data_IF_023422878479
#
_entry.id   IF_023422878479
#
_cell.length_a   1.000
_cell.length_b   1.000
_cell.length_c   1.000
_cell.angle_alpha   90.00
_cell.angle_beta   90.00
_cell.angle_gamma   90.00
#
_symmetry.space_group_name_H-M   'P 1'
#
loop_
_entity.id
_entity.type
_entity.pdbx_description
1 polymer ?
#
# COMPACT_ATOMS: atom_id res chain seq x y z
N UNK A 1 18.39 4.40 22.56
CA UNK A 1 18.20 4.36 20.65
C UNK A 1 16.89 3.67 20.60
N UNK A 2 16.33 4.33 19.67
CA UNK A 2 14.74 3.67 19.73
C UNK A 2 15.01 2.36 18.76
N UNK A 3 14.47 1.49 19.28
CA UNK A 3 14.43 0.00 18.10
C UNK A 3 13.72 -0.08 16.98
N UNK A 4 14.50 -0.13 15.90
CA UNK A 4 13.57 -0.37 14.53
C UNK A 4 12.49 -1.24 14.50
N UNK A 5 11.55 -0.25 14.19
CA UNK A 5 9.96 -1.52 14.04
C UNK A 5 9.98 -2.10 12.49
N UNK A 6 9.48 -3.13 12.17
CA UNK A 6 9.60 -3.67 10.94
C UNK A 6 7.70 -4.54 11.21
N UNK A 7 6.68 -3.22 10.57
CA UNK A 7 5.19 -3.76 10.56
C UNK A 7 5.00 -4.53 9.36
N UNK A 8 4.54 -5.78 9.19
CA UNK A 8 3.86 -6.51 7.96
C UNK A 8 2.96 -5.67 7.70
N UNK A 9 1.92 -4.76 7.61
CA UNK A 9 0.66 -4.73 7.17
C UNK A 9 -0.07 -3.55 8.27
N UNK A 10 -0.32 -2.57 6.68
CA UNK A 10 -1.07 -1.64 6.77
C UNK A 10 -1.80 -1.39 6.23
N UNK A 11 -3.68 -1.07 5.93
CA UNK A 11 -4.04 -0.37 4.75
C UNK A 11 -4.06 1.12 4.50
N UNK A 12 -3.19 1.28 4.84
CA UNK A 12 -2.76 2.81 4.74
C UNK A 12 -2.79 3.29 3.51
N UNK A 13 -2.58 2.53 2.23
CA UNK A 13 -2.26 2.68 0.81
C UNK A 13 -3.11 2.61 0.01
N UNK A 14 -4.57 1.91 0.67
CA UNK A 14 -5.42 1.39 0.34
C UNK A 14 -6.28 2.41 0.45
N UNK A 15 -6.71 3.29 1.72
CA UNK A 15 -7.72 4.08 2.30
C UNK A 15 -6.84 5.69 1.42
N UNK A 16 -5.68 5.60 1.30
CA UNK A 16 -4.97 6.99 0.28
C UNK A 16 -5.48 7.03 -0.85
N UNK A 17 -5.25 5.43 -1.71
CA UNK A 17 -5.60 5.36 -2.70
C UNK A 17 -7.54 5.62 -2.98
N UNK A 18 -8.11 5.07 -2.37
CA UNK A 18 -9.77 5.12 -2.53
C UNK A 18 -9.83 6.49 -2.58
N UNK A 19 -9.30 7.27 -1.16
CA UNK A 19 -10.18 8.76 -1.08
C UNK A 19 -9.55 9.72 -2.23
N UNK A 20 -8.40 9.35 -2.88
CA UNK A 20 -8.11 10.31 -4.32
C UNK A 20 -7.83 10.01 -5.42
N UNK A 21 -8.00 8.86 -5.48
CA UNK A 21 -8.10 8.10 -7.17
C UNK A 21 -9.11 7.90 -8.10
N UNK A 22 -9.47 8.25 -9.16
CA UNK A 22 -10.64 7.87 -9.66
C UNK A 22 -10.28 6.24 -10.06
N UNK A 23 -10.60 5.95 -9.29
CA UNK A 23 -10.72 4.15 -9.51
C UNK A 23 -11.71 3.24 -9.55
N UNK A 24 -11.36 2.63 -11.02
CA UNK A 24 -12.49 1.93 -11.60
C UNK A 24 -13.25 1.17 -10.25
N UNK A 25 -14.88 1.79 -9.72
CA UNK A 25 -15.46 1.12 -8.49
C UNK A 25 -16.30 0.26 -8.93
N UNK A 26 -16.42 0.32 -10.29
CA UNK A 26 -18.22 -0.69 -11.44
C UNK A 26 -17.83 -1.75 -10.98
N UNK A 27 -16.75 -2.61 -10.21
CA UNK A 27 -16.27 -4.18 -10.11
C UNK A 27 -15.97 -4.03 -8.30
N UNK A 28 -16.46 -3.08 -7.66
CA UNK A 28 -16.53 -3.25 -6.53
C UNK A 28 -18.01 -2.60 -5.85
N UNK A 29 -18.53 -2.76 -6.97
CA UNK A 29 -20.46 -3.04 -5.71
C UNK A 29 -20.65 -4.04 -4.82
N UNK A 30 -20.71 -4.08 -4.16
CA UNK A 30 -20.73 -4.39 -2.49
C UNK A 30 -19.90 -4.73 -1.70
N UNK A 31 -18.71 -3.81 -2.28
CA UNK A 31 -17.48 -3.63 -1.13
C UNK A 31 -18.01 -2.51 -0.42
N UNK A 32 -19.42 -1.51 -0.56
CA UNK A 32 -19.38 -0.54 0.45
C UNK A 32 -19.64 -0.92 2.12
N UNK A 33 -18.59 -0.28 2.71
CA UNK A 33 -18.12 -0.81 3.82
C UNK A 33 -16.53 -0.61 3.82
N UNK A 34 -15.78 -1.26 2.71
CA UNK A 34 -14.56 -1.27 3.35
C UNK A 34 -13.33 -0.42 4.15
N UNK A 35 -14.15 0.83 3.86
CA UNK A 35 -13.41 1.84 4.76
C UNK A 35 -14.85 3.05 5.27
N UNK A 36 -15.71 2.54 5.65
CA UNK A 36 -16.89 3.09 6.09
C UNK A 36 -16.53 4.37 6.52
N UNK A 37 -16.92 5.70 6.39
CA UNK A 37 -17.12 6.88 6.71
C UNK A 37 -16.14 7.94 5.99
N UNK A 38 -15.06 7.31 5.36
CA UNK A 38 -13.95 7.53 4.51
C UNK A 38 -14.53 8.91 3.38
N UNK A 39 -15.83 8.19 2.88
CA UNK A 39 -16.76 9.41 1.80
C UNK A 39 -17.09 10.81 2.16
N UNK A 40 -17.09 10.71 3.78
CA UNK A 40 -17.74 12.35 4.60
C UNK A 40 -16.37 13.15 4.74
N UNK A 41 -15.56 12.72 4.91
CA UNK A 41 -14.04 13.14 5.20
C UNK A 41 -12.93 13.14 4.11
N UNK A 42 -12.90 12.92 3.03
CA UNK A 42 -11.52 12.42 1.83
C UNK A 42 -10.44 12.88 2.37
N UNK A 43 -10.24 14.15 2.97
CA UNK A 43 -9.17 15.12 3.15
C UNK A 43 -8.34 14.57 4.19
N UNK A 44 -8.94 13.60 4.82
CA UNK A 44 -8.41 13.28 5.64
C UNK A 44 -7.40 12.05 6.17
N UNK A 45 -7.69 11.44 4.54
CA UNK A 45 -6.94 10.08 3.99
C UNK A 45 -5.79 10.56 2.96
N UNK A 46 -5.42 11.77 2.46
CA UNK A 46 -5.33 11.68 1.39
C UNK A 46 -3.54 11.77 1.64
N UNK A 47 -2.95 12.24 2.26
CA UNK A 47 -1.88 11.88 2.38
C UNK A 47 -1.07 11.83 3.26
N UNK A 48 0.14 10.90 2.80
CA UNK A 48 0.93 9.76 3.89
C UNK A 48 2.05 10.98 5.50
N UNK A 49 2.09 12.40 4.99
CA UNK A 49 2.66 12.99 6.11
C UNK A 49 1.33 13.11 7.37
N UNK A 50 0.38 12.88 7.48
CA UNK A 50 -0.56 13.14 7.97
C UNK A 50 -1.85 13.21 7.69
N UNK A 51 -2.76 11.19 8.20
CA UNK A 51 -4.02 11.33 8.27
C UNK A 51 -4.58 10.73 8.70
N UNK A 52 -5.96 9.99 9.28
CA UNK A 52 -6.67 9.67 10.17
C UNK A 52 -6.18 8.15 10.05
N UNK A 53 -5.53 7.20 9.32
CA UNK A 53 -5.16 5.64 9.15
C UNK A 53 -4.24 5.63 10.03
N UNK A 54 -4.34 4.40 10.59
CA UNK A 54 -3.43 3.76 11.90
C UNK A 54 -1.90 4.32 11.43
N UNK A 55 -1.01 4.33 10.17
CA UNK A 55 0.05 4.83 9.73
C UNK A 55 0.18 6.21 8.89
N UNK A 56 1.17 7.03 9.70
CA UNK A 56 1.48 8.04 8.84
C UNK A 56 2.87 8.86 9.34
N UNK A 57 3.72 9.66 8.80
CA UNK A 57 4.65 10.12 9.15
C UNK A 57 4.76 10.88 9.93
N UNK A 58 3.72 11.65 10.65
CA UNK A 58 3.41 12.21 11.86
C UNK A 58 3.26 11.79 12.71
N UNK A 59 3.02 10.39 12.64
CA UNK A 59 2.58 8.91 14.20
C UNK A 59 3.87 8.05 14.10
N UNK A 60 4.43 8.50 12.96
CA UNK A 60 5.87 7.49 12.95
C UNK A 60 6.91 8.11 13.75
N UNK A 61 6.96 9.35 13.61
CA UNK A 61 7.59 10.64 14.09
C UNK A 61 9.17 10.31 13.47
N UNK A 62 10.33 9.82 14.40
CA UNK A 62 11.60 9.95 14.02
C UNK A 62 12.05 8.34 14.54
N UNK A 63 11.08 7.31 14.54
CA UNK A 63 11.28 5.95 14.89
C UNK A 63 11.88 5.23 13.37
N UNK A 64 13.09 4.61 13.72
CA UNK A 64 13.60 3.61 12.40
C UNK A 64 12.21 2.69 11.86
N UNK A 65 11.20 2.89 11.04
CA UNK A 65 10.52 2.21 10.67
C UNK A 65 10.53 1.29 8.81
N UNK A 66 10.16 0.32 9.37
CA UNK A 66 10.11 -0.36 7.48
C UNK A 66 8.29 -0.88 7.81
N UNK A 67 7.68 -0.44 6.58
CA UNK A 67 6.29 -0.52 6.69
C UNK A 67 6.00 -1.53 5.24
N UNK A 68 5.01 -2.29 5.69
CA UNK A 68 4.42 -2.59 4.33
C UNK A 68 3.01 -2.27 4.36
N UNK A 69 3.27 -1.27 3.08
CA UNK A 69 1.89 -1.07 2.62
C UNK A 69 1.10 -2.28 1.86
N UNK A 70 -0.06 -2.47 2.09
CA UNK A 70 -0.82 -3.30 1.56
C UNK A 70 -1.78 -2.87 0.52
N UNK A 71 -2.37 -3.29 -0.43
CA UNK A 71 -3.26 -3.06 -1.26
C UNK A 71 -4.17 -4.53 -1.62
N UNK A 72 -5.76 -4.16 -1.06
CA UNK A 72 -6.52 -4.85 -1.24
C UNK A 72 -6.64 -4.97 -1.97
N UNK A 73 -6.77 -5.93 -2.74
CA UNK A 73 -7.48 -6.46 -4.48
C UNK A 73 -9.27 -6.99 -4.33
N UNK A 74 -10.40 -6.61 -4.27
CA UNK A 74 -11.51 -7.19 -3.61
C UNK A 74 -11.40 -7.62 -4.82
N UNK A 75 -12.53 -9.23 -4.18
CA UNK A 75 -12.65 -10.34 -5.36
C UNK A 75 -13.67 -10.08 -6.57
N UNK A 76 -14.33 -9.40 -6.29
CA UNK A 76 -15.26 -8.82 -7.51
C UNK A 76 -14.30 -7.87 -8.49
N UNK A 77 -13.24 -7.53 -8.66
CA UNK A 77 -12.40 -6.97 -9.40
C UNK A 77 -12.17 -8.59 -10.19
N UNK A 78 -12.54 -8.08 -11.62
CA UNK A 78 -12.32 -9.03 -12.71
C UNK A 78 -10.26 -9.09 -13.24
N UNK A 79 -9.73 -10.40 -13.03
CA UNK A 79 -8.49 -10.57 -13.16
C UNK A 79 -7.55 -9.90 -14.00
N UNK A 80 -8.27 -9.49 -14.85
CA UNK A 80 -7.62 -8.92 -16.58
C UNK A 80 -7.78 -6.81 -15.59
N UNK A 81 -8.41 -6.74 -14.83
CA UNK A 81 -8.21 -5.31 -13.54
C UNK A 81 -7.40 -5.20 -12.52
N UNK A 82 -7.72 -6.58 -11.99
CA UNK A 82 -6.52 -6.28 -10.73
C UNK A 82 -5.27 -6.03 -10.70
N UNK A 83 -4.68 -6.49 -11.56
CA UNK A 83 -2.73 -5.78 -11.94
C UNK A 83 -2.84 -4.54 -12.19
N UNK A 84 -3.96 -3.89 -13.10
CA UNK A 84 -4.58 -2.27 -12.89
C UNK A 84 -4.55 -1.55 -11.50
N UNK A 85 -5.63 -2.36 -10.79
CA UNK A 85 -6.34 -1.72 -9.97
C UNK A 85 -5.04 -1.50 -8.78
N UNK A 86 -3.97 -2.89 -8.18
CA UNK A 86 -2.91 -2.95 -7.92
C UNK A 86 -2.24 -1.39 -8.38
N UNK A 87 -1.65 -1.60 -9.76
CA UNK A 87 -0.72 -0.55 -9.84
C UNK A 87 -1.08 0.49 -9.45
N UNK A 88 -2.32 1.42 -9.48
CA UNK A 88 -2.87 2.36 -9.45
C UNK A 88 -2.61 2.97 -7.88
N UNK A 89 -2.70 2.51 -7.38
CA UNK A 89 -3.16 2.77 -5.40
C UNK A 89 -1.33 2.46 -5.46
N UNK A 90 -0.64 1.62 -6.01
CA UNK A 90 0.80 1.81 -5.74
C UNK A 90 1.58 2.54 -6.13
N UNK A 91 1.49 2.88 -7.45
CA UNK A 91 2.15 4.31 -7.76
C UNK A 91 1.57 5.45 -7.43
N UNK A 92 0.28 5.43 -6.44
CA UNK A 92 -0.10 6.71 -6.23
C UNK A 92 1.17 7.20 -4.38
N UNK A 93 0.75 5.53 -3.95
CA UNK A 93 1.83 5.40 -2.76
C UNK A 93 3.25 5.56 -2.96
N UNK A 94 3.77 5.08 -3.95
CA UNK A 94 5.35 5.63 -4.52
C UNK A 94 5.29 6.99 -4.53
N UNK A 95 4.22 8.02 -5.34
CA UNK A 95 4.63 9.46 -5.39
C UNK A 95 4.20 10.02 -4.05
N UNK A 96 3.71 9.56 -3.13
CA UNK A 96 3.53 10.01 -1.73
C UNK A 96 4.98 9.73 -1.44
N UNK A 97 5.62 8.94 -1.30
CA UNK A 97 6.96 8.46 -0.69
C UNK A 97 7.70 9.28 -1.62
N UNK A 98 7.92 10.11 -2.76
CA UNK A 98 8.51 10.51 -3.63
C UNK A 98 8.52 12.17 -3.24
N UNK A 99 7.52 12.68 -2.85
CA UNK A 99 6.62 13.78 -2.22
C UNK A 99 7.28 14.31 -0.70
N UNK A 100 7.67 12.79 0.02
CA UNK A 100 7.93 12.87 1.15
C UNK A 100 9.78 12.12 1.12
N UNK A 101 10.58 12.53 -0.13
CA UNK A 101 11.57 11.36 -0.07
C UNK A 101 13.30 11.89 1.41
N UNK A 102 12.47 13.19 1.45
CA UNK A 102 13.67 13.15 3.14
C UNK A 102 13.25 12.32 4.20
N UNK A 103 11.91 12.25 4.24
CA UNK A 103 11.43 11.13 5.45
C UNK A 103 10.98 9.54 4.98
N UNK A 104 10.95 9.36 3.76
CA UNK A 104 10.42 8.05 3.24
C UNK A 104 11.13 7.60 2.12
N UNK A 105 11.13 6.53 1.68
CA UNK A 105 11.69 5.82 0.66
C UNK A 105 10.99 4.43 0.03
N UNK A 106 11.02 4.64 -1.04
CA UNK A 106 10.28 3.10 -2.10
C UNK A 106 11.54 1.91 -1.91
N UNK A 107 11.61 1.30 -1.37
CA UNK A 107 12.37 0.20 -1.14
C UNK A 107 11.93 -0.89 -2.45
N UNK A 108 12.66 -1.69 -3.15
CA UNK A 108 12.55 -2.84 -4.34
C UNK A 108 13.63 -4.35 -4.47
N UNK A 109 14.09 -4.33 -2.45
CA UNK A 109 14.35 -5.51 -2.20
C UNK A 109 14.85 -5.35 -0.74
N UNK A 110 14.48 -6.48 0.14
CA UNK A 110 15.27 -6.69 1.18
C UNK A 110 16.43 -5.80 1.72
N UNK A 111 17.22 -5.71 0.38
CA UNK A 111 18.29 -4.75 0.72
C UNK A 111 18.45 -3.52 1.22
N UNK A 112 17.61 -3.21 0.35
CA UNK A 112 17.25 -1.70 0.63
C UNK A 112 16.59 -0.82 1.81
N UNK A 113 16.34 -2.16 2.76
CA UNK A 113 15.63 -1.86 3.94
C UNK A 113 16.40 -1.25 4.82
N UNK A 114 17.55 -1.96 5.20
CA UNK A 114 18.52 -1.33 6.18
C UNK A 114 19.29 0.16 5.92
N UNK A 115 20.01 0.54 4.74
CA UNK A 115 19.95 1.39 4.38
C UNK A 115 18.89 2.51 4.46
N UNK A 116 17.97 2.49 4.60
CA UNK A 116 16.78 3.49 4.58
C UNK A 116 16.39 3.68 5.58
N UNK A 117 16.44 2.59 6.61
CA UNK A 117 16.37 2.67 8.29
C UNK A 117 17.33 3.68 8.49
N UNK A 118 19.43 3.60 8.04
CA UNK A 118 20.23 3.64 8.69
C UNK A 118 19.97 5.69 8.17
N UNK A 119 19.39 5.74 6.69
CA UNK A 119 19.19 7.13 7.00
C UNK A 119 18.41 8.10 7.32
N UNK A 120 17.74 7.38 8.63
CA UNK A 120 16.40 7.69 9.24
C UNK A 120 14.76 8.19 8.16
N UNK A 121 14.98 7.30 7.55
CA UNK A 121 14.00 7.52 6.27
C UNK A 121 12.90 5.99 6.70
N UNK A 122 11.82 6.21 6.68
CA UNK A 122 10.52 4.99 6.70
C UNK A 122 11.07 4.23 5.36
N UNK A 123 10.64 2.98 5.51
CA UNK A 123 10.96 2.50 4.12
C UNK A 123 9.76 1.58 3.94
N UNK A 124 9.19 2.34 2.60
CA UNK A 124 7.86 1.56 1.95
C UNK A 124 8.39 0.79 1.16
N UNK A 125 7.21 -0.72 1.69
CA UNK A 125 7.22 -1.65 1.28
C UNK A 125 5.85 -1.87 0.60
N UNK A 126 5.93 -1.98 -1.08
CA UNK A 126 4.40 -2.62 -1.53
C UNK A 126 4.67 -3.94 -1.68
N UNK A 127 3.09 -4.10 -0.92
CA UNK A 127 2.41 -5.42 -0.60
C UNK A 127 1.11 -5.80 -1.34
N UNK A 128 0.82 -7.00 -1.49
CA UNK A 128 -0.77 -7.00 -1.86
C UNK A 128 -1.30 -8.01 -0.98
N UNK A 129 -2.65 -7.92 -0.48
CA UNK A 129 -3.56 -8.23 0.19
C UNK A 129 -4.76 -9.17 -0.84
N UNK A 130 -5.25 -10.34 -0.53
CA UNK A 130 -6.00 -10.71 -1.67
C UNK A 130 -5.27 -10.98 -2.61
N UNK A 131 -4.49 -12.12 -3.21
CA UNK A 131 -3.65 -12.22 -3.91
C UNK A 131 -4.74 -13.47 -5.23
N UNK A 132 -5.94 -13.66 -5.21
CA UNK A 132 -6.52 -14.66 -5.79
C UNK A 132 -6.24 -14.75 -6.99
N UNK A 133 -6.44 -13.07 -7.77
CA UNK A 133 -6.18 -13.12 -9.08
C UNK A 133 -4.74 -13.99 -9.74
N UNK A 134 -4.28 -14.39 -8.83
CA UNK A 134 -2.81 -15.08 -9.09
C UNK A 134 -3.31 -16.34 -9.83
N UNK A 135 -4.62 -16.63 -9.11
CA UNK A 135 -4.73 -18.15 -9.52
C UNK A 135 -5.46 -18.07 -10.56
N UNK A 136 -6.00 -17.34 -11.22
CA UNK A 136 -6.66 -17.07 -12.72
C UNK A 136 -4.90 -17.22 -13.78
N UNK A 137 -4.32 -15.92 -13.28
CA UNK A 137 -3.47 -15.28 -14.39
C UNK A 137 -2.06 -15.30 -13.69
N UNK A 138 -1.49 -16.39 -13.33
CA UNK A 138 0.58 -16.72 -12.53
C UNK A 138 1.46 -15.59 -12.91
N UNK A 139 1.10 -15.35 -14.67
CA UNK A 139 2.17 -14.56 -14.96
C UNK A 139 2.00 -12.87 -14.60
N UNK A 140 0.82 -12.68 -13.55
CA UNK A 140 0.58 -11.26 -13.43
C UNK A 140 1.80 -11.15 -12.06
N UNK A 141 2.46 -12.23 -11.33
CA UNK A 141 3.42 -12.63 -10.14
C UNK A 141 4.33 -11.32 -11.02
N UNK A 142 5.04 -11.78 -11.96
CA UNK A 142 6.50 -11.08 -12.71
C UNK A 142 6.36 -9.71 -12.97
N UNK A 143 5.06 -9.67 -13.43
CA UNK A 143 4.48 -7.96 -13.52
C UNK A 143 4.58 -7.15 -12.46
N UNK A 144 3.89 -7.44 -11.38
CA UNK A 144 3.62 -7.24 -10.43
C UNK A 144 4.90 -6.72 -9.48
N UNK A 145 5.82 -8.10 -9.46
CA UNK A 145 6.96 -7.92 -8.65
C UNK A 145 8.27 -7.18 -10.09
N UNK A 146 8.29 -6.82 -11.32
CA UNK A 146 8.74 -5.74 -11.68
C UNK A 146 8.20 -4.35 -11.35
N UNK A 147 7.23 -3.96 -11.09
CA UNK A 147 6.45 -2.96 -11.11
C UNK A 147 7.27 -3.05 -9.25
N UNK A 148 7.56 -3.49 -8.59
CA UNK A 148 8.51 -2.99 -7.16
C UNK A 148 7.38 -4.01 -5.82
N UNK A 149 6.45 -4.79 -6.04
CA UNK A 149 5.83 -5.62 -5.34
C UNK A 149 6.67 -6.76 -4.69
N UNK A 150 6.97 -6.68 -3.41
CA UNK A 150 7.61 -7.56 -2.59
C UNK A 150 7.37 -8.47 -1.98
N UNK A 151 5.82 -8.80 -1.51
CA UNK A 151 5.30 -9.39 -0.38
C UNK A 151 3.48 -9.45 -1.43
N UNK A 152 3.35 -10.53 -0.88
CA UNK A 152 1.75 -11.00 -1.00
C UNK A 152 1.18 -11.73 -0.36
N UNK A 153 -0.12 -10.99 0.26
CA UNK A 153 -0.34 -12.20 1.92
C UNK A 153 -1.47 -13.38 0.83
N UNK A 154 -1.38 -13.99 0.73
CA UNK A 154 -2.49 -15.04 0.34
C UNK A 154 -3.53 -15.23 1.91
N UNK A 155 -4.49 -14.71 1.72
CA UNK A 155 -5.71 -14.16 3.04
C UNK A 155 -6.27 -15.99 2.15
N UNK A 156 -6.67 -17.03 3.14
CA UNK A 156 -7.66 -17.99 2.51
C UNK A 156 -8.63 -17.85 3.05
N UNK A 157 -9.58 -16.68 2.66
CA UNK A 157 -11.22 -16.61 3.05
C UNK A 157 -11.85 -18.33 2.26
N UNK A 158 -11.80 -18.82 3.07
CA UNK A 158 -13.02 -20.25 3.08
C UNK A 158 -14.26 -19.87 3.00
#
# INVERSE_FOLDING_TARGET
>A
MAYPVFDLHCDTADRIGWATLDLDLRFTAGTDGYFPGDETHPQDFDLIEGNACAISLAKIGNTPWAQCFATFVPDEIPTAHAARFQAQIMAHMSGQAMLNHDRMVNVRSAADIRPALKDGKVACIHTIENATFFAEDPALIEVLKSLGVLMSCLLYTS
#
